data_IF_003000338598
#
_entry.id   IF_003000338598
#
_cell.length_a   1.000
_cell.length_b   1.000
_cell.length_c   1.000
_cell.angle_alpha   90.00
_cell.angle_beta   90.00
_cell.angle_gamma   90.00
#
_symmetry.space_group_name_H-M   'P 1'
#
loop_
_entity.id
_entity.type
_entity.pdbx_description
1 polymer ?
#
# COMPACT_ATOMS: atom_id res chain seq x y z
N UNK A 1 -10.38 -28.96 24.80
CA UNK A 1 -9.11 -28.23 24.77
C UNK A 1 -9.45 -27.31 23.28
N UNK A 2 -9.65 -26.13 23.35
CA UNK A 2 -10.31 -25.24 22.38
C UNK A 2 -9.74 -24.89 21.47
N UNK A 3 -10.29 -25.45 19.85
CA UNK A 3 -9.41 -24.89 18.70
C UNK A 3 -9.96 -23.56 18.76
N UNK A 4 -9.20 -22.81 18.95
CA UNK A 4 -8.58 -21.54 18.37
C UNK A 4 -7.55 -20.73 17.11
N UNK A 5 -6.48 -21.61 16.46
CA UNK A 5 -5.92 -20.94 15.59
C UNK A 5 -6.77 -20.75 14.52
N UNK A 6 -7.24 -19.90 14.89
CA UNK A 6 -7.53 -18.39 13.23
C UNK A 6 -6.57 -18.29 13.14
N UNK A 7 -5.48 -18.65 12.14
CA UNK A 7 -4.10 -18.48 11.96
C UNK A 7 -4.20 -17.03 11.26
N UNK A 8 -4.09 -15.96 11.83
CA UNK A 8 -3.40 -14.90 11.46
C UNK A 8 -3.21 -14.71 9.78
N UNK A 9 -3.80 -14.09 9.12
CA UNK A 9 -3.61 -13.83 7.76
C UNK A 9 -2.54 -12.46 7.30
N UNK A 10 -1.83 -11.91 7.96
CA UNK A 10 -1.26 -10.52 7.49
C UNK A 10 -1.51 -9.90 6.30
N UNK A 11 -2.20 -8.54 5.90
CA UNK A 11 -3.09 -8.30 4.71
C UNK A 11 -2.43 -7.09 4.75
N UNK A 12 -2.55 -6.17 3.52
CA UNK A 12 -2.62 -5.41 3.17
C UNK A 12 -4.27 -4.32 3.92
N UNK A 13 -4.10 -2.95 3.60
CA UNK A 13 -5.20 -2.33 4.65
C UNK A 13 -6.11 -2.66 3.79
N UNK A 14 -7.30 -2.54 4.59
CA UNK A 14 -8.37 -2.99 3.88
C UNK A 14 -9.16 -2.18 2.53
N UNK A 15 -8.80 -0.71 2.26
CA UNK A 15 -9.17 -0.25 1.56
C UNK A 15 -8.38 -0.57 -0.06
N UNK A 16 -7.78 -1.22 0.18
CA UNK A 16 -6.48 -1.16 -0.87
C UNK A 16 -6.71 -2.88 -1.28
N UNK A 17 -6.51 -3.93 -0.02
CA UNK A 17 -6.43 -5.11 0.07
C UNK A 17 -6.93 -6.12 -1.24
N UNK A 18 -8.15 -5.74 -1.91
CA UNK A 18 -8.52 -6.42 -3.04
C UNK A 18 -7.49 -5.84 -4.60
N UNK A 19 -6.58 -4.92 -4.32
CA UNK A 19 -6.00 -4.62 -5.47
C UNK A 19 -4.55 -5.06 -5.44
N UNK A 20 -4.43 -5.41 -4.33
CA UNK A 20 -2.65 -5.86 -3.70
C UNK A 20 -2.50 -7.46 -4.09
N UNK A 21 -1.42 -7.84 -5.06
CA UNK A 21 -1.31 -9.01 -5.58
C UNK A 21 0.30 -9.39 -4.58
N UNK A 22 0.70 -10.52 -4.69
CA UNK A 22 1.95 -10.97 -4.79
C UNK A 22 2.66 -11.81 -5.92
N UNK A 23 3.27 -10.79 -6.97
CA UNK A 23 3.56 -11.30 -7.66
C UNK A 23 5.22 -12.26 -7.79
N UNK A 24 5.41 -13.13 -7.66
CA UNK A 24 6.59 -13.76 -7.80
C UNK A 24 7.61 -14.08 -9.22
N UNK A 25 6.48 -13.12 -10.24
CA UNK A 25 7.28 -13.59 -11.60
C UNK A 25 8.04 -11.92 -11.95
N UNK A 26 7.61 -11.16 -11.44
CA UNK A 26 7.45 -10.00 -11.30
C UNK A 26 8.89 -9.05 -10.72
N UNK A 27 10.31 -9.04 -11.35
CA UNK A 27 11.72 -8.61 -10.92
C UNK A 27 11.51 -7.27 -9.21
N UNK A 28 10.50 -6.38 -9.91
CA UNK A 28 10.34 -5.31 -9.14
C UNK A 28 9.99 -5.64 -7.56
N UNK A 29 8.79 -6.63 -8.15
CA UNK A 29 8.01 -6.87 -6.99
C UNK A 29 9.32 -7.70 -5.66
N UNK A 30 9.64 -8.65 -6.50
CA UNK A 30 10.84 -9.26 -5.66
C UNK A 30 11.84 -8.50 -5.28
N UNK A 31 12.66 -7.94 -6.09
CA UNK A 31 13.65 -6.51 -5.44
C UNK A 31 12.68 -6.14 -4.46
N UNK A 32 11.91 -5.56 -4.25
CA UNK A 32 10.87 -4.85 -3.31
C UNK A 32 10.58 -5.79 -1.87
N UNK A 33 10.23 -7.03 -2.13
CA UNK A 33 9.79 -8.31 -1.31
C UNK A 33 11.34 -8.31 -0.54
N UNK A 34 12.55 -8.43 -1.17
CA UNK A 34 13.59 -8.94 -0.12
C UNK A 34 14.14 -7.65 0.15
N UNK A 35 13.96 -6.57 0.02
CA UNK A 35 14.68 -5.30 0.58
C UNK A 35 13.81 -5.07 1.91
N UNK A 36 12.22 -5.01 1.76
CA UNK A 36 11.33 -4.03 2.53
C UNK A 36 10.26 -5.73 3.53
N UNK A 37 10.22 -6.64 3.27
CA UNK A 37 9.41 -7.63 3.54
C UNK A 37 9.99 -7.94 5.07
N UNK A 38 9.35 -8.04 6.04
CA UNK A 38 9.29 -9.09 7.05
C UNK A 38 8.39 -9.04 8.20
N UNK A 39 8.35 -9.63 9.06
CA UNK A 39 7.35 -10.63 10.19
C UNK A 39 6.27 -9.46 10.60
N UNK A 40 6.61 -8.02 10.27
CA UNK A 40 5.68 -6.96 10.57
C UNK A 40 5.76 -5.88 9.37
N UNK A 41 6.17 -5.77 7.87
CA UNK A 41 5.99 -5.40 6.77
C UNK A 41 6.12 -6.20 5.36
N UNK A 42 4.92 -5.64 4.90
CA UNK A 42 4.41 -6.58 3.75
C UNK A 42 4.54 -5.70 2.70
N UNK A 43 4.90 -6.15 1.36
CA UNK A 43 4.82 -5.64 0.09
C UNK A 43 4.18 -6.27 -0.67
N UNK A 44 3.39 -5.38 -1.82
CA UNK A 44 2.42 -6.08 -3.41
C UNK A 44 2.84 -5.37 -4.51
N UNK A 45 2.68 -5.84 -5.38
CA UNK A 45 2.30 -4.67 -6.79
C UNK A 45 0.76 -4.96 -6.80
N UNK A 46 0.37 -3.75 -7.15
CA UNK A 46 -0.64 -2.76 -7.44
C UNK A 46 -1.59 -3.56 -9.05
N UNK A 47 -2.67 -4.22 -8.50
CA UNK A 47 -3.45 -4.43 -9.86
C UNK A 47 -5.01 -4.73 -9.61
N UNK A 48 -5.45 -4.10 -10.68
CA UNK A 48 -6.71 -3.38 -10.84
C UNK A 48 -7.77 -4.64 -10.83
N UNK A 49 -8.77 -4.22 -10.36
CA UNK A 49 -10.15 -5.81 -10.42
C UNK A 49 -10.18 -6.13 -11.81
N UNK A 50 -10.10 -4.94 -13.26
CA UNK A 50 -9.91 -5.57 -14.28
C UNK A 50 -8.78 -6.01 -15.08
N UNK A 51 -7.46 -7.02 -14.06
CA UNK A 51 -6.57 -7.50 -14.59
C UNK A 51 -5.65 -6.28 -14.71
N UNK A 52 -5.57 -4.84 -15.14
CA UNK A 52 -4.75 -4.28 -15.97
C UNK A 52 -3.89 -3.76 -14.12
N UNK A 53 -2.41 -3.51 -14.61
CA UNK A 53 -1.51 -3.17 -13.99
C UNK A 53 -0.41 -2.06 -14.21
N UNK A 54 -1.42 -1.12 -15.40
CA UNK A 54 -0.78 0.10 -15.79
C UNK A 54 -1.82 1.20 -15.16
N UNK A 55 -0.83 2.15 -14.08
CA UNK A 55 -1.81 3.60 -13.65
C UNK A 55 -1.46 5.04 -14.06
N UNK A 56 -2.16 5.95 -14.01
CA UNK A 56 -1.74 7.11 -13.86
C UNK A 56 -1.29 7.22 -12.63
N UNK A 57 -0.67 7.74 -12.11
CA UNK A 57 -0.17 7.95 -10.15
C UNK A 57 -0.54 9.37 -10.01
N UNK A 58 -1.36 10.02 -9.38
CA UNK A 58 -1.63 11.16 -8.85
C UNK A 58 -1.19 11.64 -6.96
N UNK A 59 -1.14 12.41 -6.61
CA UNK A 59 -0.87 12.85 -5.02
C UNK A 59 -1.61 14.06 -4.90
N UNK A 60 -1.85 14.63 -3.59
CA UNK A 60 -1.96 15.52 -3.22
C UNK A 60 -0.60 16.38 -1.95
N UNK A 61 -1.14 17.34 -1.48
CA UNK A 61 -0.24 18.05 -0.77
C UNK A 61 -0.06 17.35 1.13
N UNK A 62 -1.47 16.62 1.21
CA UNK A 62 -1.43 15.59 2.20
C UNK A 62 -0.48 14.19 1.87
N UNK A 63 -0.17 14.05 2.65
CA UNK A 63 0.69 12.48 1.44
C UNK A 63 -0.23 11.98 1.22
N UNK A 64 -1.12 11.65 -0.15
CA UNK A 64 -2.33 10.55 -0.42
C UNK A 64 -2.13 10.63 -1.62
N UNK A 65 -1.89 8.82 -2.05
CA UNK A 65 -1.40 8.29 -3.66
C UNK A 65 -2.87 7.57 -3.75
N UNK A 66 -2.98 8.13 -5.28
CA UNK A 66 -3.97 7.82 -6.21
C UNK A 66 -3.67 7.18 -7.46
N UNK A 67 -4.26 5.83 -8.00
CA UNK A 67 -3.75 5.12 -9.09
C UNK A 67 -5.02 5.06 -9.85
N UNK A 68 -4.99 5.94 -10.44
CA UNK A 68 -5.86 5.78 -12.16
C UNK A 68 -5.69 4.49 -12.90
N UNK A 69 -6.46 3.14 -13.04
CA UNK A 69 -6.36 2.41 -13.71
C UNK A 69 -6.58 2.89 -15.43
N UNK A 70 -5.37 2.41 -16.35
CA UNK A 70 -5.66 2.93 -17.63
C UNK A 70 -6.53 2.32 -18.86
N UNK A 71 -7.06 1.02 -17.79
CA UNK A 71 -8.16 0.16 -19.05
C UNK A 71 -9.60 0.81 -18.84
N UNK A 72 -9.86 0.60 -17.24
CA UNK A 72 -11.56 0.87 -16.64
C UNK A 72 -11.59 2.72 -16.32
N UNK A 73 -10.55 2.59 -15.87
CA UNK A 73 -10.43 4.36 -15.08
C UNK A 73 -10.86 4.45 -13.74
N UNK A 74 -11.27 3.13 -13.26
CA UNK A 74 -11.36 3.42 -11.98
C UNK A 74 -9.75 3.78 -10.82
N UNK A 75 -10.58 4.79 -9.96
CA UNK A 75 -9.49 5.61 -9.10
C UNK A 75 -9.34 4.71 -7.93
N UNK A 76 -7.90 3.59 -7.65
CA UNK A 76 -8.30 2.97 -6.43
C UNK A 76 -6.89 4.31 -5.32
N UNK A 77 -7.56 4.65 -4.12
CA UNK A 77 -7.29 4.95 -3.46
C UNK A 77 -5.73 3.85 -3.15
N UNK A 78 -4.18 4.45 -3.03
CA UNK A 78 -2.82 3.67 -2.55
C UNK A 78 -3.00 3.57 -1.57
N UNK A 79 -2.99 5.27 -0.81
CA UNK A 79 -2.11 5.49 0.69
C UNK A 79 -2.84 7.21 0.59
N UNK A 80 -3.85 7.26 2.20
CA UNK A 80 -4.62 8.52 1.80
C UNK A 80 -4.77 7.92 3.79
N UNK A 81 -4.31 8.91 4.52
CA UNK A 81 -4.36 8.97 5.76
C UNK A 81 -5.57 8.77 6.83
N UNK A 82 -6.74 9.36 5.68
CA UNK A 82 -7.84 9.33 6.03
C UNK A 82 -8.58 8.25 6.72
N UNK A 83 -7.90 7.10 5.73
CA UNK A 83 -8.31 5.63 6.11
C UNK A 83 -7.47 4.50 7.18
N UNK A 84 -6.29 5.81 7.72
CA UNK A 84 -5.63 5.05 9.02
C UNK A 84 -6.24 5.58 10.36
N UNK A 85 -6.62 4.96 11.63
CA UNK A 85 -7.11 5.38 12.56
C UNK A 85 -5.86 6.16 13.15
N UNK A 86 -4.67 6.25 13.44
CA UNK A 86 -3.17 6.69 13.81
C UNK A 86 -3.62 8.40 13.28
N UNK A 87 -3.72 8.37 12.16
CA UNK A 87 -3.59 10.18 11.37
C UNK A 87 -4.54 10.87 11.83
N UNK A 88 -3.38 12.02 12.17
CA UNK A 88 -4.09 13.18 11.97
C UNK A 88 -5.03 13.73 10.78
N UNK A 89 -6.72 13.78 11.42
CA UNK A 89 -7.28 14.34 10.00
C UNK A 89 -7.45 15.94 9.89
N UNK A 90 -6.85 16.14 8.62
CA UNK A 90 -7.07 17.35 8.01
C UNK A 90 -7.96 17.99 7.33
N UNK A 91 -8.70 18.69 7.90
CA UNK A 91 -10.00 19.42 7.26
C UNK A 91 -9.66 20.34 6.00
N UNK A 92 -8.78 19.97 5.15
CA UNK A 92 -9.00 20.96 3.89
C UNK A 92 -8.72 20.07 2.44
N UNK A 93 -9.45 20.63 1.37
CA UNK A 93 -9.39 20.00 0.51
C UNK A 93 -8.10 20.53 -0.07
N UNK A 94 -7.39 19.33 -0.77
CA UNK A 94 -6.15 19.60 -1.59
C UNK A 94 -6.77 19.06 -2.59
N UNK A 95 -5.23 19.54 -3.59
CA UNK A 95 -5.05 19.65 -5.10
C UNK A 95 -4.51 18.78 -5.52
N UNK A 96 -5.29 17.46 -6.27
CA UNK A 96 -4.49 16.17 -6.70
C UNK A 96 -3.52 16.83 -8.05
N UNK A 97 -2.47 16.21 -8.17
CA UNK A 97 -1.69 16.23 -8.83
C UNK A 97 -0.43 14.95 -9.91
N UNK A 98 -0.56 15.31 -10.84
CA UNK A 98 -0.13 13.85 -11.30
C UNK A 98 1.09 13.71 -11.57
N UNK A 99 1.85 12.68 -11.32
CA UNK A 99 3.39 11.96 -10.41
C UNK A 99 3.90 12.03 -11.57
N UNK A 100 3.49 10.79 -12.99
CA UNK A 100 4.09 10.77 -13.79
C UNK A 100 3.08 10.47 -14.88
N UNK A 101 3.70 11.37 -16.46
CA UNK A 101 3.24 11.14 -18.04
C UNK A 101 2.45 9.91 -18.51
N UNK A 102 3.78 8.81 -18.27
CA UNK A 102 3.01 7.16 -18.79
C UNK A 102 2.49 6.36 -18.08
N UNK A 103 2.05 5.29 -18.45
CA UNK A 103 1.28 4.96 -17.53
C UNK A 103 2.77 3.65 -17.23
N UNK A 104 2.47 3.55 -15.44
CA UNK A 104 2.99 3.17 -14.61
C UNK A 104 3.16 1.74 -14.31
N UNK A 105 3.93 0.96 -13.91
CA UNK A 105 3.28 -0.06 -12.45
C UNK A 105 3.17 0.83 -11.32
N UNK A 106 2.69 0.12 -10.19
CA UNK A 106 2.45 0.44 -8.61
C UNK A 106 2.79 -0.75 -7.53
N UNK A 107 3.34 -0.01 -6.88
CA UNK A 107 4.02 -1.07 -5.55
C UNK A 107 3.83 -0.13 -4.22
N UNK A 108 3.69 -1.06 -3.34
CA UNK A 108 3.39 -0.88 -1.80
C UNK A 108 4.12 -1.26 -0.63
N UNK A 109 4.45 -0.88 0.30
CA UNK A 109 5.00 -1.48 1.33
C UNK A 109 4.40 -1.07 2.75
N UNK A 110 3.84 -1.73 3.58
CA UNK A 110 2.64 -1.56 4.55
C UNK A 110 3.89 -1.90 5.78
N UNK A 111 4.08 -1.11 7.03
CA UNK A 111 4.77 -1.70 8.02
C UNK A 111 3.33 -0.89 9.26
N UNK A 112 3.67 -2.39 10.17
CA UNK A 112 2.85 -2.05 11.42
C UNK A 112 3.75 -2.30 12.39
N UNK A 113 3.04 -2.04 13.69
CA UNK A 113 4.09 -2.15 14.94
C UNK A 113 4.29 -3.35 15.21
N UNK A 114 5.27 -3.83 16.13
CA UNK A 114 5.31 -5.26 16.53
C UNK A 114 5.16 -5.88 17.81
N UNK A 115 3.88 -4.66 18.46
CA UNK A 115 3.95 -5.18 19.67
C UNK A 115 2.16 -6.59 19.49
N UNK A 116 1.54 -6.54 17.79
CA UNK A 116 0.93 -7.69 17.81
C UNK A 116 1.65 -9.01 18.12
N UNK A 117 3.24 -9.09 17.74
CA UNK A 117 3.71 -10.48 17.74
C UNK A 117 4.07 -11.16 19.57
N UNK A 118 4.24 -9.97 20.68
CA UNK A 118 4.94 -10.00 21.55
C UNK A 118 3.58 -9.70 22.70
N UNK A 119 2.65 -8.89 22.62
CA UNK A 119 1.36 -8.43 23.16
C UNK A 119 0.39 -9.86 23.70
N UNK A 120 -0.29 -10.00 24.85
CA UNK A 120 -1.12 -11.28 24.44
C UNK A 120 -2.40 -10.06 24.67
N UNK A 121 -3.02 -9.01 24.56
CA UNK A 121 -3.85 -8.65 24.56
C UNK A 121 -3.78 -7.32 23.37
N UNK A 122 -3.17 -7.41 22.61
CA UNK A 122 -3.21 -6.73 21.19
C UNK A 122 -3.53 -7.50 20.29
N UNK A 123 -4.44 -7.11 19.55
CA UNK A 123 -5.01 -7.93 18.01
C UNK A 123 -4.35 -7.18 17.40
N UNK A 124 -3.99 -7.79 15.97
CA UNK A 124 -3.66 -7.00 14.68
C UNK A 124 -4.79 -6.55 13.76
N UNK A 125 -4.63 -4.92 13.45
CA UNK A 125 -5.42 -4.39 12.63
C UNK A 125 -4.71 -4.06 11.46
N UNK A 126 -5.18 -4.79 10.25
CA UNK A 126 -4.29 -4.36 9.00
C UNK A 126 -4.82 -2.75 8.79
N UNK A 127 -5.80 -1.78 9.37
CA UNK A 127 -5.77 -0.77 8.79
C UNK A 127 -4.47 0.13 9.71
N UNK A 128 -4.26 -0.49 11.11
CA UNK A 128 -2.96 0.09 11.91
C UNK A 128 -1.91 0.22 11.29
N UNK A 129 -1.52 0.61 9.89
CA UNK A 129 -0.14 0.16 9.38
C UNK A 129 0.66 1.60 10.33
N UNK A 130 1.67 1.91 10.68
CA UNK A 130 2.72 2.56 11.23
C UNK A 130 3.70 3.58 10.44
N UNK A 131 3.59 3.16 8.96
CA UNK A 131 4.71 3.24 7.87
C UNK A 131 4.12 3.09 6.51
N UNK A 132 3.80 3.87 5.77
CA UNK A 132 3.52 3.86 4.38
C UNK A 132 4.44 3.51 3.01
N UNK A 133 4.86 2.85 2.18
CA UNK A 133 5.75 3.60 1.07
C UNK A 133 5.28 3.18 -0.07
N UNK A 134 5.18 4.16 -0.79
CA UNK A 134 5.15 3.43 -2.28
C UNK A 134 5.91 3.69 -3.55
N UNK A 135 5.82 3.14 -4.37
CA UNK A 135 6.90 2.67 -5.68
C UNK A 135 6.11 2.54 -6.68
N UNK A 136 6.67 3.11 -7.94
CA UNK A 136 6.17 3.70 -9.47
C UNK A 136 7.55 2.95 -10.02
N UNK A 137 7.15 2.28 -10.91
CA UNK A 137 8.22 1.66 -12.24
C UNK A 137 8.02 2.41 -13.29
N UNK A 138 8.91 3.15 -13.64
CA UNK A 138 8.48 4.05 -14.93
C UNK A 138 10.26 3.67 -15.81
N UNK A 139 9.81 3.60 -17.25
CA UNK A 139 10.73 3.20 -18.10
C UNK A 139 12.35 2.15 -17.44
N UNK A 140 11.81 1.04 -16.39
CA UNK A 140 12.55 0.59 -16.47
C UNK A 140 13.35 0.90 -15.21
N UNK A 141 13.28 1.75 -14.26
CA UNK A 141 13.31 2.47 -13.64
C UNK A 141 13.07 2.64 -12.09
N UNK A 142 12.76 2.18 -10.59
CA UNK A 142 12.19 2.06 -9.91
C UNK A 142 12.18 3.27 -8.95
N UNK A 143 11.02 4.24 -8.83
CA UNK A 143 11.45 5.78 -8.13
C UNK A 143 10.01 5.61 -6.85
N UNK A 144 10.73 5.68 -5.61
CA UNK A 144 9.73 5.89 -4.19
C UNK A 144 9.23 7.51 -4.75
N UNK A 145 8.37 7.06 -4.71
CA UNK A 145 6.97 8.43 -4.61
C UNK A 145 6.65 8.88 -3.18
N UNK A 146 6.40 7.86 -2.43
CA UNK A 146 5.74 8.12 -1.10
C UNK A 146 6.65 6.93 0.06
N UNK A 147 7.49 7.86 1.11
CA UNK A 147 8.02 7.18 2.30
C UNK A 147 6.92 8.32 3.43
N UNK A 148 6.49 7.47 4.27
CA UNK A 148 5.35 8.61 5.75
C UNK A 148 5.36 7.68 6.12
N UNK A 149 5.33 8.14 7.60
CA UNK A 149 4.81 7.67 8.80
C UNK A 149 3.40 7.96 8.76
N UNK A 150 2.58 7.22 9.67
CA UNK A 150 1.36 7.61 9.99
C UNK A 150 1.37 8.56 11.58
N UNK A 151 2.07 8.76 11.70
CA UNK A 151 1.99 9.47 13.07
C UNK A 151 2.42 10.81 13.43
#
# INVERSE_FOLDING_TARGET
MGNREGKMKPSAPSHIKRYCVKDNTDPWYLYLYKNFASKTSFVYKVKCTCNCERFVVYQDAHPSIFAECCNCGNMITVYDLKYYPAAIKLNKNFIISKVNERFVQVYVNYEYDDEFLYEDDVEFDANDITWGKVFIENNGELKKILDDETN
#
